data_IF_048355928739
#
_entry.id   IF_048355928739
#
_cell.length_a   1.000
_cell.length_b   1.000
_cell.length_c   1.000
_cell.angle_alpha   90.00
_cell.angle_beta   90.00
_cell.angle_gamma   90.00
#
_symmetry.space_group_name_H-M   'P 1'
#
loop_
_entity.id
_entity.type
_entity.pdbx_description
1 polymer ?
#
# COMPACT_ATOMS: atom_id res chain seq x y z
N UNK A 1 -13.32 -7.58 -2.97
CA UNK A 1 -12.48 -7.44 -3.88
C UNK A 1 -11.62 -8.67 -3.79
N UNK A 2 -10.66 -9.14 -2.81
CA UNK A 2 -10.05 -10.44 -3.44
C UNK A 2 -10.67 -11.64 -3.28
N UNK A 3 -11.60 -12.26 -2.59
CA UNK A 3 -12.36 -13.03 -3.15
C UNK A 3 -12.96 -13.55 -4.71
N UNK A 4 -13.60 -12.01 -5.58
CA UNK A 4 -13.66 -11.84 -6.56
C UNK A 4 -12.82 -12.42 -7.67
N UNK A 5 -11.66 -11.61 -7.33
CA UNK A 5 -10.30 -12.13 -8.27
C UNK A 5 -9.33 -13.06 -8.03
N UNK A 6 -10.02 -14.08 -6.91
CA UNK A 6 -9.37 -15.02 -6.51
C UNK A 6 -7.84 -15.04 -6.17
N UNK A 7 -7.42 -13.63 -5.32
CA UNK A 7 -5.97 -13.30 -5.31
C UNK A 7 -5.60 -13.85 -3.95
N UNK A 8 -4.51 -13.95 -3.66
CA UNK A 8 -3.60 -14.10 -2.53
C UNK A 8 -3.30 -12.41 -2.16
N UNK A 9 -4.06 -12.01 -0.87
CA UNK A 9 -3.78 -10.68 -0.66
C UNK A 9 -2.57 -9.65 -0.47
N UNK A 10 -1.29 -11.39 -0.73
CA UNK A 10 0.03 -10.40 -0.73
C UNK A 10 0.59 -10.48 -1.99
N UNK A 11 -0.16 -10.69 -2.91
CA UNK A 11 -0.90 -10.21 -4.61
C UNK A 11 -0.74 -9.28 -4.64
N UNK A 12 -1.61 -8.26 -3.72
CA UNK A 12 -2.33 -6.91 -4.00
C UNK A 12 -1.29 -6.03 -3.75
N UNK A 13 -1.18 -4.91 -4.59
CA UNK A 13 -0.69 -3.61 -3.76
C UNK A 13 -2.03 -2.69 -3.46
N UNK A 14 -2.41 -2.62 -2.41
CA UNK A 14 -3.04 -1.28 -2.15
C UNK A 14 -2.79 0.29 -2.04
N UNK A 15 -2.45 0.95 -3.11
CA UNK A 15 -2.35 2.27 -2.94
C UNK A 15 -3.20 3.48 -2.57
N UNK A 16 -3.61 4.36 -1.69
CA UNK A 16 -4.03 5.40 -0.95
C UNK A 16 -3.03 6.38 0.01
N UNK A 17 -3.83 7.50 -0.09
CA UNK A 17 -3.32 8.86 0.53
C UNK A 17 -3.57 9.02 2.03
N UNK A 18 -4.77 8.10 2.53
CA UNK A 18 -5.07 8.39 3.54
C UNK A 18 -4.95 7.15 4.99
N UNK A 19 -4.91 7.27 6.01
CA UNK A 19 -4.78 6.14 6.98
C UNK A 19 -5.88 5.39 7.09
N UNK A 20 -7.05 5.47 6.67
CA UNK A 20 -8.02 4.25 6.50
C UNK A 20 -7.87 3.46 5.59
N UNK A 21 -6.96 3.82 4.14
CA UNK A 21 -6.77 3.16 2.76
C UNK A 21 -5.79 2.09 3.82
N UNK A 22 -4.41 2.50 4.51
CA UNK A 22 -3.25 1.80 5.30
C UNK A 22 -4.09 0.92 5.95
N UNK A 23 -4.83 1.17 7.37
CA UNK A 23 -5.58 0.45 8.44
C UNK A 23 -6.08 -0.26 7.83
N UNK A 24 -6.76 -0.55 7.06
CA UNK A 24 -8.05 -1.03 5.82
C UNK A 24 -7.59 -2.23 5.55
N UNK A 25 -6.81 -1.87 4.50
CA UNK A 25 -5.85 -2.72 3.52
C UNK A 25 -4.83 -4.04 4.50
N UNK A 26 -4.46 -3.75 5.54
CA UNK A 26 -3.52 -4.01 6.33
C UNK A 26 -4.38 -5.62 6.80
N UNK A 27 -5.41 -4.66 7.54
CA UNK A 27 -6.25 -6.11 8.07
C UNK A 27 -6.72 -7.25 7.72
N UNK A 28 -6.56 -6.73 5.93
CA UNK A 28 -6.87 -7.89 4.96
C UNK A 28 -6.00 -8.51 4.40
N UNK A 29 -4.57 -8.06 5.06
CA UNK A 29 -3.36 -8.88 5.04
C UNK A 29 -2.60 -8.15 3.57
N UNK A 30 -3.16 -6.97 2.88
CA UNK A 30 -3.00 -6.65 1.72
C UNK A 30 -2.03 -5.87 2.00
N UNK A 31 -0.76 -5.69 1.03
CA UNK A 31 0.57 -4.97 0.75
C UNK A 31 -0.16 -3.39 0.99
N UNK A 32 0.54 -2.75 1.37
CA UNK A 32 0.00 -1.25 1.35
C UNK A 32 1.00 -0.59 1.06
N UNK A 33 0.55 0.88 0.27
CA UNK A 33 1.62 1.82 0.11
C UNK A 33 0.75 2.95 0.20
N UNK A 34 1.23 3.99 1.50
CA UNK A 34 0.89 5.15 1.39
C UNK A 34 1.61 6.38 0.27
N UNK A 35 0.98 6.52 -0.33
CA UNK A 35 1.50 8.30 -0.70
C UNK A 35 1.24 9.57 -0.41
N UNK A 36 2.35 9.91 0.05
CA UNK A 36 2.21 10.85 1.28
C UNK A 36 3.48 12.58 0.57
N UNK A 37 2.28 12.64 -0.02
CA UNK A 37 2.74 14.03 -1.31
C UNK A 37 3.29 15.42 -0.47
N UNK A 38 3.20 15.43 0.67
CA UNK A 38 3.20 16.40 1.91
C UNK A 38 3.92 16.38 2.95
N UNK A 39 4.65 15.20 2.90
CA UNK A 39 5.26 14.74 3.96
C UNK A 39 4.56 15.00 5.29
N UNK A 40 3.37 14.14 5.58
CA UNK A 40 2.73 14.33 6.80
C UNK A 40 3.58 13.32 7.67
N UNK A 41 3.48 13.60 8.90
CA UNK A 41 4.00 12.45 9.76
C UNK A 41 2.84 11.48 10.24
N UNK A 42 2.90 9.93 9.94
CA UNK A 42 2.74 8.44 10.39
C UNK A 42 2.48 8.63 11.91
N UNK A 43 0.87 8.60 12.15
CA UNK A 43 0.71 8.39 14.05
C UNK A 43 -0.15 7.34 14.22
N UNK A 44 -0.04 6.25 13.37
CA UNK A 44 -0.30 4.79 13.74
C UNK A 44 0.38 4.05 13.74
N UNK A 45 0.30 3.05 14.66
CA UNK A 45 1.25 2.09 15.38
C UNK A 45 1.89 1.04 14.03
N UNK A 46 0.48 0.65 13.30
CA UNK A 46 0.71 -0.17 12.20
C UNK A 46 0.95 0.98 10.92
N UNK A 47 2.17 0.49 10.66
CA UNK A 47 3.13 1.28 9.11
C UNK A 47 2.71 0.44 7.89
N UNK A 48 2.56 1.68 6.93
CA UNK A 48 2.56 1.01 5.82
C UNK A 48 3.28 0.51 5.51
N UNK A 49 3.53 -0.75 4.45
CA UNK A 49 4.43 -1.58 3.99
C UNK A 49 5.68 -0.14 2.85
N UNK A 50 5.03 0.70 2.24
CA UNK A 50 5.49 1.27 1.71
C UNK A 50 5.02 2.61 1.58
N UNK A 51 6.18 4.03 1.58
CA UNK A 51 5.66 5.34 1.85
C UNK A 51 6.41 5.75 0.53
N UNK A 52 5.46 6.37 -0.48
CA UNK A 52 5.72 6.95 -1.67
C UNK A 52 5.59 8.65 -1.43
N UNK A 53 6.16 9.69 -2.26
CA UNK A 53 5.81 11.19 -2.83
C UNK A 53 4.97 11.66 -3.79
N UNK A 54 5.03 10.20 -5.01
CA UNK A 54 4.42 10.10 -6.37
C UNK A 54 3.77 9.24 -6.63
N UNK A 55 3.20 9.20 -7.55
CA UNK A 55 2.97 7.91 -7.87
C UNK A 55 3.72 7.31 -8.90
N UNK A 56 4.28 8.01 -9.45
CA UNK A 56 5.80 7.95 -10.27
C UNK A 56 6.83 7.11 -9.71
N UNK A 57 7.13 7.00 -8.08
CA UNK A 57 7.71 5.54 -7.61
C UNK A 57 7.29 4.65 -7.42
N UNK A 58 5.70 4.47 -7.87
CA UNK A 58 5.08 3.05 -7.57
C UNK A 58 5.77 2.86 -9.12
N UNK A 59 5.94 2.85 -10.08
CA UNK A 59 6.94 2.08 -10.79
C UNK A 59 8.11 0.88 -10.40
N UNK A 60 8.52 1.69 -9.81
CA UNK A 60 10.05 1.28 -9.50
C UNK A 60 9.83 0.62 -8.33
N UNK A 61 8.77 0.19 -7.43
CA UNK A 61 8.38 -0.54 -6.45
C UNK A 61 7.23 -1.91 -7.21
N UNK A 62 6.79 -1.34 -8.52
CA UNK A 62 5.95 -2.75 -9.13
C UNK A 62 7.30 -3.80 -9.73
N UNK A 63 8.46 -3.00 -10.16
CA UNK A 63 9.33 -3.67 -10.53
C UNK A 63 10.85 -4.24 -10.40
N UNK A 64 10.61 -4.15 -8.63
CA UNK A 64 11.73 -4.39 -8.23
C UNK A 64 10.63 -6.15 -7.37
N UNK A 65 9.50 -6.12 -7.32
CA UNK A 65 8.81 -7.15 -6.76
C UNK A 65 8.43 -8.65 -7.68
N UNK A 66 9.41 -8.60 -8.75
CA UNK A 66 8.97 -9.59 -9.84
C UNK A 66 9.55 -11.00 -9.53
N UNK A 67 10.13 -11.31 -8.48
CA UNK A 67 10.63 -12.40 -8.27
C UNK A 67 9.35 -13.77 -6.97
#
# INVERSE_FOLDING_TARGET
MLKFYRTNPKQVLHVGDSASDVLGASREGIVTCWINRNNRVWEHDVKPDYIVQSLNEIEELLMTRKN
#
